data_IF_466038170081
#
_entry.id   IF_466038170081
#
_cell.length_a   1.000
_cell.length_b   1.000
_cell.length_c   1.000
_cell.angle_alpha   90.00
_cell.angle_beta   90.00
_cell.angle_gamma   90.00
#
_symmetry.space_group_name_H-M   'P 1'
#
loop_
_entity.id
_entity.type
_entity.pdbx_description
1 polymer ?
#
# COMPACT_ATOMS: atom_id res chain seq x y z
N UNK A 1 3.71 -22.00 -12.52
CA UNK A 1 3.22 -20.69 -12.56
C UNK A 1 3.58 -20.40 -13.80
N UNK A 2 2.14 -19.80 -14.44
CA UNK A 2 2.57 -19.65 -16.09
C UNK A 2 2.87 -18.34 -16.86
N UNK A 3 3.26 -17.39 -15.71
CA UNK A 3 3.26 -16.16 -16.03
C UNK A 3 5.01 -15.75 -15.70
N UNK A 4 5.83 -16.73 -14.56
CA UNK A 4 6.97 -16.74 -14.25
C UNK A 4 7.27 -17.99 -14.29
N UNK A 5 7.64 -18.52 -15.66
CA UNK A 5 7.80 -19.95 -15.83
C UNK A 5 9.62 -20.34 -15.38
N UNK A 6 10.50 -19.48 -15.59
CA UNK A 6 11.68 -18.99 -14.76
C UNK A 6 11.90 -18.42 -13.17
N UNK A 7 10.99 -18.07 -12.95
CA UNK A 7 11.05 -16.99 -11.67
C UNK A 7 11.14 -15.99 -12.12
N UNK A 8 11.54 -15.39 -10.94
CA UNK A 8 11.00 -13.42 -11.00
C UNK A 8 12.21 -13.13 -9.96
N UNK A 9 12.79 -11.85 -10.69
CA UNK A 9 13.32 -10.84 -9.56
C UNK A 9 12.40 -9.81 -8.60
N UNK A 10 12.47 -10.24 -7.35
CA UNK A 10 11.27 -9.68 -6.45
C UNK A 10 12.60 -8.57 -6.09
N UNK A 11 11.51 -6.91 -5.88
CA UNK A 11 12.04 -5.93 -5.50
C UNK A 11 11.15 -5.39 -4.28
N UNK A 12 11.76 -5.70 -3.38
CA UNK A 12 10.54 -5.22 -2.24
C UNK A 12 10.93 -4.04 -1.71
N UNK A 13 9.84 -3.38 -1.55
CA UNK A 13 9.88 -2.06 -1.01
C UNK A 13 9.35 -1.61 -0.18
N UNK A 14 9.85 -1.24 0.97
CA UNK A 14 9.68 -1.45 2.65
C UNK A 14 10.34 -0.06 3.43
N UNK A 15 8.85 0.78 3.46
CA UNK A 15 9.72 2.09 4.94
C UNK A 15 10.21 1.45 5.80
N UNK A 16 11.52 2.42 6.59
CA UNK A 16 11.94 2.36 7.91
C UNK A 16 11.32 2.08 9.51
N UNK A 17 9.74 2.30 9.32
CA UNK A 17 8.79 1.81 10.24
C UNK A 17 8.76 0.40 10.22
N UNK A 18 8.28 0.05 8.99
CA UNK A 18 7.68 -1.59 8.79
C UNK A 18 8.56 -2.52 9.01
N UNK A 19 9.67 -1.96 7.60
CA UNK A 19 11.48 -2.66 8.55
C UNK A 19 12.15 -2.97 9.58
N UNK A 20 11.78 -1.65 10.49
CA UNK A 20 12.22 -2.00 11.96
C UNK A 20 11.16 -3.15 12.56
N UNK A 21 10.11 -3.78 11.88
CA UNK A 21 9.41 -4.83 12.56
C UNK A 21 9.56 -5.98 11.45
N UNK A 22 11.01 -6.24 10.46
CA UNK A 22 10.98 -6.98 10.09
C UNK A 22 10.45 -7.18 8.52
N UNK A 23 9.52 -6.65 8.63
CA UNK A 23 8.36 -7.17 7.29
C UNK A 23 9.43 -6.91 5.70
N UNK A 24 9.80 -6.43 5.58
CA UNK A 24 10.45 -6.38 4.51
C UNK A 24 11.69 -7.64 4.37
N UNK A 25 12.19 -8.43 5.30
CA UNK A 25 13.12 -9.13 5.10
C UNK A 25 12.20 -10.54 4.97
N UNK A 26 11.51 -10.31 5.86
CA UNK A 26 10.76 -11.55 6.18
C UNK A 26 9.75 -11.87 4.90
N UNK A 27 9.46 -10.97 3.82
CA UNK A 27 8.74 -11.10 3.19
C UNK A 27 9.46 -11.38 1.40
N UNK A 28 10.98 -10.91 1.60
CA UNK A 28 12.09 -11.44 0.82
C UNK A 28 12.16 -13.22 0.67
N UNK A 29 12.61 -13.37 2.04
CA UNK A 29 12.91 -14.30 2.45
C UNK A 29 11.45 -15.55 1.92
N UNK A 30 10.39 -15.12 2.34
CA UNK A 30 9.20 -16.15 1.88
C UNK A 30 9.08 -16.32 0.25
N UNK A 31 9.51 -15.48 -0.39
CA UNK A 31 9.22 -15.13 -1.87
C UNK A 31 10.57 -16.42 -2.55
N UNK A 32 11.38 -16.93 -1.76
CA UNK A 32 12.57 -17.91 -2.14
C UNK A 32 12.61 -17.55 -3.65
N UNK A 33 13.62 -16.68 -3.94
CA UNK A 33 14.17 -15.88 -5.05
C UNK A 33 14.82 -15.70 -5.21
N UNK A 34 16.10 -16.34 -6.19
CA UNK A 34 17.07 -15.16 -6.32
C UNK A 34 17.22 -14.37 -6.65
N UNK A 35 18.28 -13.55 -6.40
CA UNK A 35 18.72 -12.06 -6.50
C UNK A 35 17.64 -11.24 -6.38
N UNK A 36 16.93 -11.24 -5.33
CA UNK A 36 15.86 -10.76 -4.73
C UNK A 36 16.55 -9.14 -4.30
N UNK A 37 15.94 -8.10 -4.26
CA UNK A 37 16.56 -6.86 -3.19
C UNK A 37 15.43 -6.45 -2.21
N UNK A 38 15.74 -6.13 -1.09
CA UNK A 38 15.13 -5.25 -0.33
C UNK A 38 15.39 -3.57 -0.39
N UNK A 39 14.63 -3.08 -0.66
CA UNK A 39 14.76 -1.39 -0.89
C UNK A 39 13.99 -0.97 0.09
N UNK A 40 14.92 -0.34 0.72
CA UNK A 40 14.33 0.40 2.05
C UNK A 40 14.44 1.99 1.62
N UNK A 41 13.62 2.72 2.23
CA UNK A 41 13.64 3.85 2.45
C UNK A 41 12.71 4.75 3.37
N UNK A 42 12.88 6.06 3.53
CA UNK A 42 12.54 6.89 4.76
C UNK A 42 10.87 6.72 4.73
N UNK A 43 10.56 6.52 5.92
CA UNK A 43 8.82 6.88 6.16
C UNK A 43 8.08 7.87 6.38
N UNK A 44 7.16 8.27 5.94
CA UNK A 44 6.10 9.18 5.98
C UNK A 44 5.39 10.16 5.36
N UNK A 45 4.97 11.06 5.34
CA UNK A 45 3.43 11.85 4.18
C UNK A 45 4.98 12.70 3.18
N UNK A 46 5.48 13.72 4.02
CA UNK A 46 6.94 14.44 3.48
C UNK A 46 8.02 13.57 2.67
N UNK A 47 8.44 12.13 2.86
CA UNK A 47 8.60 11.34 1.79
C UNK A 47 8.35 10.95 0.62
N UNK A 48 7.07 11.10 0.07
CA UNK A 48 6.51 11.40 -0.70
C UNK A 48 6.52 11.89 -1.68
N UNK A 49 8.05 11.70 -1.93
CA UNK A 49 8.84 12.06 -3.01
C UNK A 49 9.43 11.25 -4.17
N UNK A 50 10.18 12.09 -5.22
CA UNK A 50 10.74 11.16 -6.02
C UNK A 50 11.84 10.68 -5.60
N UNK A 51 13.16 11.65 -4.96
CA UNK A 51 14.09 11.24 -4.74
C UNK A 51 14.39 10.20 -3.89
N UNK A 52 13.48 9.88 -2.33
CA UNK A 52 13.17 9.05 -1.97
C UNK A 52 13.09 7.38 -2.48
N UNK A 53 12.77 7.72 -3.97
CA UNK A 53 12.74 6.41 -4.54
C UNK A 53 13.45 5.99 -5.84
N UNK A 54 13.70 7.45 -6.24
CA UNK A 54 14.76 7.86 -7.65
C UNK A 54 15.81 7.20 -7.58
N UNK A 55 16.22 6.17 -6.43
CA UNK A 55 17.59 5.70 -6.70
C UNK A 55 18.85 5.30 -7.64
N UNK A 56 20.05 5.26 -7.82
CA UNK A 56 20.60 4.60 -9.13
C UNK A 56 20.54 3.43 -9.15
N UNK A 57 20.69 3.17 -7.39
CA UNK A 57 20.41 1.14 -6.99
C UNK A 57 19.08 0.51 -7.43
N UNK A 58 18.09 1.36 -7.22
CA UNK A 58 16.68 0.70 -7.47
C UNK A 58 16.49 0.40 -9.37
N UNK A 59 16.98 1.37 -9.88
CA UNK A 59 17.00 1.21 -11.22
C UNK A 59 17.70 0.57 -11.76
N UNK A 60 19.08 0.53 -11.13
CA UNK A 60 20.44 -0.29 -11.73
C UNK A 60 19.48 -1.65 -11.78
N UNK A 61 19.23 -2.12 -10.89
CA UNK A 61 18.56 -3.65 -10.11
C UNK A 61 17.37 -3.95 -11.12
N UNK A 62 16.15 -2.86 -11.23
CA UNK A 62 15.08 -3.17 -12.28
C UNK A 62 15.88 -3.11 -13.46
N UNK A 63 16.65 -2.63 -14.20
CA UNK A 63 17.07 -2.85 -15.19
C UNK A 63 17.83 -4.15 -15.84
N UNK A 64 18.77 -4.76 -14.88
CA UNK A 64 19.79 -5.61 -14.92
C UNK A 64 18.49 -6.35 -15.00
N UNK A 65 17.29 -6.97 -14.08
CA UNK A 65 16.40 -7.94 -14.13
C UNK A 65 15.66 -7.63 -15.84
N UNK A 66 15.13 -6.73 -15.91
CA UNK A 66 14.36 -6.50 -17.34
C UNK A 66 15.58 -7.00 -18.50
N UNK A 67 16.79 -6.96 -18.41
CA UNK A 67 17.55 -7.81 -19.38
C UNK A 67 18.03 -9.02 -19.49
N UNK A 68 17.66 -9.59 -18.64
CA UNK A 68 17.77 -11.17 -17.76
C UNK A 68 16.36 -11.81 -18.31
N UNK A 69 16.37 -13.32 -17.63
CA UNK A 69 15.22 -14.18 -17.83
C UNK A 69 14.17 -13.97 -16.68
N UNK A 70 14.41 -13.66 -15.97
CA UNK A 70 13.73 -13.34 -14.64
C UNK A 70 13.39 -11.91 -14.17
N UNK A 71 11.95 -11.57 -14.90
CA UNK A 71 11.79 -10.06 -14.83
C UNK A 71 11.15 -9.48 -13.59
N UNK A 72 11.93 -8.15 -13.40
CA UNK A 72 11.13 -7.70 -12.08
C UNK A 72 10.26 -8.04 -11.80
N UNK A 73 9.65 -8.04 -10.62
CA UNK A 73 8.49 -7.96 -9.95
C UNK A 73 8.50 -6.99 -8.72
N UNK A 74 7.57 -5.57 -8.77
CA UNK A 74 7.90 -4.56 -7.43
C UNK A 74 6.73 -4.87 -6.17
N UNK A 75 7.30 -5.22 -5.38
CA UNK A 75 6.04 -5.69 -3.98
C UNK A 75 6.15 -4.34 -3.02
N UNK A 76 5.00 -3.45 -3.33
CA UNK A 76 4.95 -2.34 -1.66
C UNK A 76 4.50 -3.16 -0.38
N UNK A 77 5.52 -3.46 0.29
CA UNK A 77 5.62 -4.03 1.77
C UNK A 77 5.23 -2.06 2.56
N UNK A 78 4.11 -2.18 3.26
CA UNK A 78 3.71 -1.34 4.15
C UNK A 78 2.87 -0.28 3.81
N UNK A 79 2.58 0.86 4.21
CA UNK A 79 1.35 1.77 3.60
C UNK A 79 0.88 2.53 2.66
N UNK A 80 0.14 3.43 1.87
CA UNK A 80 -0.49 3.76 1.45
C UNK A 80 0.66 4.69 0.63
N UNK A 81 1.52 5.29 1.49
CA UNK A 81 2.90 6.30 1.01
C UNK A 81 3.44 5.35 -0.09
N UNK A 82 4.03 3.77 0.45
CA UNK A 82 4.88 3.34 -0.06
C UNK A 82 3.93 2.80 -1.32
N UNK A 83 3.08 2.21 -1.44
CA UNK A 83 1.97 1.75 -2.31
C UNK A 83 1.82 2.85 -3.43
N UNK A 84 1.76 4.07 -3.03
CA UNK A 84 1.62 5.33 -4.12
C UNK A 84 3.08 5.39 -4.93
N UNK A 85 4.05 5.12 -4.61
CA UNK A 85 5.21 5.98 -4.80
C UNK A 85 6.10 4.89 -5.30
N UNK A 86 6.09 3.28 -4.70
CA UNK A 86 6.81 2.37 -5.48
C UNK A 86 5.96 1.53 -6.88
N UNK A 87 4.40 2.43 -6.79
CA UNK A 87 3.72 1.91 -7.76
C UNK A 87 3.98 2.83 -8.84
N UNK A 88 3.84 4.45 -8.37
CA UNK A 88 4.29 5.07 -9.78
C UNK A 88 5.98 4.70 -10.67
N UNK A 89 6.99 4.13 -9.67
CA UNK A 89 8.27 3.94 -10.67
C UNK A 89 7.95 2.26 -11.00
N UNK A 90 7.13 1.28 -10.33
CA UNK A 90 6.13 0.74 -11.45
C UNK A 90 5.52 0.89 -12.77
N UNK A 91 4.90 1.64 -12.54
CA UNK A 91 4.34 2.32 -13.62
C UNK A 91 5.24 2.62 -14.99
N UNK A 92 5.91 3.39 -14.33
CA UNK A 92 6.99 4.45 -14.91
C UNK A 92 7.91 3.68 -15.82
N UNK A 93 8.25 2.30 -15.06
CA UNK A 93 9.02 1.68 -15.76
C UNK A 93 8.32 0.28 -16.35
N UNK A 94 7.24 0.08 -16.26
CA UNK A 94 6.20 -1.08 -16.83
C UNK A 94 6.84 -2.32 -16.03
N UNK A 95 7.02 -2.18 -14.83
CA UNK A 95 7.09 -4.05 -14.33
C UNK A 95 5.84 -4.15 -13.56
N UNK A 96 6.04 -5.33 -13.37
CA UNK A 96 4.59 -5.76 -12.66
C UNK A 96 4.63 -5.67 -11.38
N UNK A 97 3.90 -5.13 -10.65
CA UNK A 97 3.31 -5.20 -9.54
C UNK A 97 2.12 -5.51 -8.15
N UNK A 98 2.59 -5.44 -7.14
CA UNK A 98 2.30 -6.46 -6.15
C UNK A 98 1.84 -5.49 -4.69
N UNK A 99 0.67 -5.08 -4.24
CA UNK A 99 0.17 -4.26 -2.72
C UNK A 99 0.90 -5.37 -1.28
N UNK A 100 1.40 -4.99 -0.93
CA UNK A 100 1.31 -6.02 0.45
C UNK A 100 0.97 -4.97 1.67
N UNK A 101 -0.20 -4.68 1.69
CA UNK A 101 -0.58 -3.45 2.78
C UNK A 101 -0.37 -3.62 4.29
N UNK A 102 0.06 -2.96 5.15
CA UNK A 102 0.00 -3.52 6.37
C UNK A 102 -0.87 -2.10 7.33
N UNK A 103 -1.53 -1.42 6.46
CA UNK A 103 -2.27 -0.72 7.19
C UNK A 103 -3.46 -1.02 6.72
N UNK A 104 -4.83 -0.82 7.31
CA UNK A 104 -6.21 -0.90 7.23
C UNK A 104 -6.70 -0.09 6.14
N UNK A 105 -5.70 1.41 6.32
CA UNK A 105 -6.20 1.91 5.32
C UNK A 105 -5.76 1.96 4.16
N UNK A 106 -4.88 0.78 3.73
CA UNK A 106 -3.97 1.03 2.74
C UNK A 106 -4.84 -0.25 1.89
N UNK A 107 -5.25 -1.32 2.71
CA UNK A 107 -5.86 -2.34 2.13
C UNK A 107 -7.72 -1.97 2.15
N UNK A 108 -8.13 -0.99 2.36
CA UNK A 108 -9.87 -0.63 2.23
C UNK A 108 -9.97 0.61 1.30
N UNK A 109 -8.61 1.39 1.02
CA UNK A 109 -8.92 2.56 0.22
C UNK A 109 -7.46 2.25 -1.05
N UNK A 110 -6.39 2.81 -0.86
CA UNK A 110 -5.63 2.96 -1.77
C UNK A 110 -4.71 1.52 -2.43
N UNK A 111 -5.31 0.43 -2.08
CA UNK A 111 -5.40 -0.83 -2.89
C UNK A 111 -6.38 -0.51 -4.15
N UNK A 112 -7.84 -0.42 -4.03
CA UNK A 112 -8.72 -0.42 -5.11
C UNK A 112 -7.86 0.85 -5.87
N UNK A 113 -7.57 1.70 -5.78
CA UNK A 113 -7.20 2.78 -6.59
C UNK A 113 -6.20 2.88 -7.27
N UNK A 114 -5.85 2.59 -8.56
CA UNK A 114 -4.99 2.44 -9.41
C UNK A 114 -4.25 4.11 -9.57
N UNK A 115 -4.63 5.16 -8.73
CA UNK A 115 -3.44 6.46 -8.35
C UNK A 115 -2.38 5.53 -7.80
N UNK A 116 -1.59 6.42 -8.40
CA UNK A 116 -0.22 6.18 -8.13
C UNK A 116 0.39 7.76 -8.01
N UNK A 117 1.14 8.47 -7.31
CA UNK A 117 1.40 9.77 -7.05
C UNK A 117 2.51 9.63 -6.66
N UNK A 118 3.66 10.96 -6.61
CA UNK A 118 4.50 11.86 -5.67
C UNK A 118 3.83 13.08 -5.10
N UNK A 119 4.01 13.39 -4.49
CA UNK A 119 4.12 14.97 -3.59
C UNK A 119 4.39 15.77 -3.64
N UNK A 120 4.54 17.39 -4.24
CA UNK A 120 5.49 18.16 -4.55
C UNK A 120 5.81 18.89 -2.76
N UNK A 121 7.43 18.50 -2.49
CA UNK A 121 7.78 18.30 -1.32
C UNK A 121 9.37 19.41 -1.32
N UNK A 122 8.78 20.39 -0.35
CA UNK A 122 9.95 21.40 -0.77
C UNK A 122 10.37 21.77 1.13
N UNK A 123 11.58 21.54 1.29
CA UNK A 123 12.22 22.22 2.67
C UNK A 123 11.16 21.30 3.78
N UNK A 124 11.00 19.88 3.25
CA UNK A 124 10.22 19.09 4.34
C UNK A 124 8.58 19.75 4.76
N UNK A 125 8.00 20.86 3.53
CA UNK A 125 6.48 21.25 3.57
C UNK A 125 6.19 20.69 2.47
N UNK A 126 5.13 20.35 2.25
CA UNK A 126 3.78 19.24 1.25
C UNK A 126 3.37 20.28 0.54
N UNK A 127 3.70 21.31 -0.84
CA UNK A 127 3.66 22.00 -1.57
C UNK A 127 1.80 21.26 -2.23
N UNK A 128 2.20 20.67 -2.22
CA UNK A 128 1.18 19.84 -3.17
C UNK A 128 1.03 18.29 -3.61
N UNK A 129 -0.23 17.79 -2.87
CA UNK A 129 -0.62 16.69 -2.81
C UNK A 129 -0.69 15.65 -4.39
N UNK A 130 0.00 14.85 -4.30
CA UNK A 130 -0.05 13.65 -5.72
C UNK A 130 -0.74 14.64 -6.68
N UNK A 131 0.80 15.68 -7.14
CA UNK A 131 0.46 16.15 -8.21
C UNK A 131 1.25 15.59 -9.39
N UNK A 132 2.38 14.48 -8.97
CA UNK A 132 3.07 13.88 -9.84
C UNK A 132 2.41 12.46 -10.09
N UNK A 133 1.73 11.74 -11.18
CA UNK A 133 1.50 10.45 -10.85
C UNK A 133 1.03 10.07 -12.27
N UNK A 134 0.65 8.78 -12.24
CA UNK A 134 -0.21 7.48 -12.79
C UNK A 134 -1.33 7.21 -12.49
N UNK A 135 -2.06 6.58 -13.46
CA UNK A 135 -3.32 5.31 -13.45
C UNK A 135 -2.15 3.75 -13.47
N UNK A 136 -2.27 3.54 -12.49
CA UNK A 136 -1.65 2.00 -12.43
C UNK A 136 -2.41 1.00 -11.48
N UNK A 137 -2.58 -0.20 -12.09
CA UNK A 137 -3.27 -1.33 -10.74
C UNK A 137 -2.23 -2.45 -10.36
N UNK A 138 -2.50 -2.53 -9.66
CA UNK A 138 -1.46 -3.92 -8.63
C UNK A 138 -2.12 -4.88 -9.41
N UNK A 139 -1.29 -6.13 -9.61
CA UNK A 139 -1.75 -7.54 -10.60
C UNK A 139 -1.87 -8.21 -9.39
N UNK A 140 -1.71 -7.89 -7.76
CA UNK A 140 -2.66 -8.52 -6.69
C UNK A 140 -2.36 -7.64 -5.52
N UNK A 141 -3.18 -7.95 -4.47
CA UNK A 141 -3.22 -7.37 -2.98
C UNK A 141 -2.91 -8.32 -2.67
N UNK A 142 -1.84 -8.68 -1.26
CA UNK A 142 -1.59 -9.64 -0.54
C UNK A 142 -1.76 -8.97 0.95
N UNK A 143 -2.75 -9.14 1.97
CA UNK A 143 -2.87 -9.03 3.10
C UNK A 143 -2.01 -9.88 4.09
N UNK A 144 -1.57 -9.55 4.54
CA UNK A 144 -0.88 -10.31 5.93
C UNK A 144 -1.65 -10.41 7.11
N UNK A 145 -2.53 -10.67 8.14
CA UNK A 145 -3.68 -9.99 8.99
C UNK A 145 -2.94 -10.00 10.66
N UNK A 146 -1.72 -10.89 10.51
CA UNK A 146 -0.78 -10.69 11.98
C UNK A 146 -0.54 -9.16 11.82
N UNK A 147 0.11 -8.62 10.59
CA UNK A 147 0.85 -7.37 10.27
C UNK A 147 -0.20 -5.90 10.87
N UNK A 148 -1.10 -6.23 10.80
CA UNK A 148 -1.96 -5.48 11.08
C UNK A 148 -2.42 -5.04 12.88
N UNK A 149 -1.92 -6.09 13.80
CA UNK A 149 -1.55 -6.30 15.01
C UNK A 149 -0.36 -4.95 15.52
N UNK A 150 0.51 -4.81 14.75
CA UNK A 150 1.01 -3.90 15.52
C UNK A 150 0.83 -2.30 14.56
N UNK A 151 -0.51 -1.84 14.16
CA UNK A 151 -0.80 -0.75 13.74
C UNK A 151 -0.86 0.14 14.83
N UNK A 152 -0.51 1.31 14.56
CA UNK A 152 -0.73 2.75 15.88
C UNK A 152 -2.76 2.78 15.93
N UNK A 153 -3.16 3.32 17.39
CA UNK A 153 -4.22 3.58 17.83
C UNK A 153 -5.11 4.63 16.54
N UNK A 154 -3.90 5.80 15.89
CA UNK A 154 -4.15 7.17 14.52
C UNK A 154 -4.15 5.94 13.24
N UNK A 155 -3.94 4.75 12.95
CA UNK A 155 -3.87 4.11 11.96
C UNK A 155 -5.19 3.81 11.98
N UNK A 156 -5.85 3.30 13.08
CA UNK A 156 -7.16 2.64 13.62
C UNK A 156 -7.80 3.20 13.44
N UNK A 157 -8.04 4.82 13.97
CA UNK A 157 -9.18 5.41 14.12
C UNK A 157 -9.05 6.36 12.36
N UNK A 158 -8.32 6.13 11.92
CA UNK A 158 -8.17 6.80 10.52
C UNK A 158 -8.99 5.49 9.33
N UNK A 159 -8.51 4.42 9.75
CA UNK A 159 -9.86 3.57 9.11
C UNK A 159 -11.13 3.06 9.30
N UNK A 160 -11.27 3.45 10.44
CA UNK A 160 -13.09 4.04 10.57
C UNK A 160 -12.73 4.84 10.24
N UNK A 161 -12.91 5.49 10.34
CA UNK A 161 -13.33 7.30 9.29
C UNK A 161 -13.82 7.04 7.93
N UNK A 162 -12.62 6.57 7.29
CA UNK A 162 -12.91 6.04 5.33
C UNK A 162 -13.71 4.80 5.69
N UNK A 163 -14.10 4.14 6.29
CA UNK A 163 -14.89 2.83 6.12
C UNK A 163 -16.51 4.00 6.65
N UNK A 164 -16.50 4.78 7.40
CA UNK A 164 -17.28 5.47 7.44
C UNK A 164 -17.60 6.62 6.29
N UNK A 165 -17.09 6.66 5.96
CA UNK A 165 -17.17 7.68 4.89
C UNK A 165 -17.76 6.96 3.90
N UNK A 166 -17.27 5.36 3.23
CA UNK A 166 -17.41 4.73 2.27
C UNK A 166 -19.14 4.27 2.70
N UNK A 167 -19.66 3.71 3.80
CA UNK A 167 -20.82 3.34 4.01
C UNK A 167 -21.83 4.40 3.93
N UNK A 168 -22.22 5.61 4.49
CA UNK A 168 -22.30 7.16 3.88
C UNK A 168 -22.79 7.14 2.36
N UNK A 169 -21.70 7.29 1.79
CA UNK A 169 -21.52 7.34 0.51
C UNK A 169 -22.79 6.21 -0.42
N UNK A 170 -22.66 5.08 -0.11
CA UNK A 170 -23.30 3.77 -0.50
C UNK A 170 -24.81 4.06 -0.54
N UNK A 171 -25.38 4.92 0.78
CA UNK A 171 -26.74 4.89 1.02
C UNK A 171 -27.39 7.01 1.20
N UNK A 172 -27.49 7.22 0.50
CA UNK A 172 -28.12 9.06 0.85
C UNK A 172 -29.15 8.63 2.26
N UNK A 173 -28.66 8.34 3.21
CA UNK A 173 -29.45 8.02 4.48
C UNK A 173 -30.92 8.98 4.70
N UNK A 174 -30.84 10.11 4.05
CA UNK A 174 -31.98 11.17 4.21
C UNK A 174 -33.00 10.67 2.97
N UNK A 175 -32.68 9.81 2.59
CA UNK A 175 -34.00 9.35 1.31
C UNK A 175 -34.38 7.87 1.66
N UNK A 176 -35.70 7.85 1.06
CA UNK A 176 -36.14 5.99 1.83
C UNK A 176 -35.19 4.81 0.99
N UNK A 177 -34.85 5.23 -0.36
CA UNK A 177 -33.93 3.93 -0.74
C UNK A 177 -32.59 3.78 0.01
N UNK A 178 -31.98 5.16 0.34
CA UNK A 178 -30.65 4.91 1.28
C UNK A 178 -30.87 4.45 2.09
N UNK A 179 -32.01 5.04 3.10
CA UNK A 179 -32.11 4.25 4.44
C UNK A 179 -32.62 2.75 4.71
N UNK A 180 -33.20 2.41 3.74
CA UNK A 180 -33.36 0.94 2.96
C UNK A 180 -32.06 0.03 3.04
N UNK A 181 -31.51 0.49 2.14
CA UNK A 181 -30.31 -0.05 1.77
C UNK A 181 -28.95 -0.11 2.55
N UNK A 182 -28.88 1.20 3.11
CA UNK A 182 -28.15 1.27 4.35
C UNK A 182 -27.91 0.01 5.74
N UNK A 183 -29.66 -0.17 5.91
CA UNK A 183 -30.63 -1.53 6.90
C UNK A 183 -30.11 -2.91 6.16
N UNK A 184 -29.82 -2.37 4.95
CA UNK A 184 -29.14 -3.88 4.43
C UNK A 184 -27.42 -4.10 3.89
N UNK A 185 -26.93 -3.06 3.99
CA UNK A 185 -25.66 -3.16 4.20
C UNK A 185 -25.01 -4.29 5.51
N UNK A 186 -25.32 -5.42 5.65
CA UNK A 186 -24.62 -5.59 6.74
C UNK A 186 -23.67 -6.18 7.66
N UNK A 187 -23.07 -5.29 9.01
CA UNK A 187 -22.15 -5.13 9.74
C UNK A 187 -21.71 -3.77 9.22
N UNK A 188 -22.40 -2.79 8.46
CA UNK A 188 -22.31 -1.16 9.02
C UNK A 188 -21.94 -0.69 9.95
N UNK A 189 -22.89 -0.94 10.82
CA UNK A 189 -22.98 -0.34 12.46
C UNK A 189 -21.99 -1.29 12.96
N UNK A 190 -21.86 -2.30 12.69
CA UNK A 190 -21.26 -3.29 13.28
C UNK A 190 -19.84 -3.45 13.27
N UNK A 191 -19.16 -2.55 12.15
CA UNK A 191 -17.93 -2.45 11.84
C UNK A 191 -17.58 -1.24 12.57
N UNK A 192 -18.28 -0.13 12.55
CA UNK A 192 -17.69 0.73 13.23
C UNK A 192 -17.81 0.80 14.65
N UNK A 193 -18.81 0.03 15.47
CA UNK A 193 -19.14 -0.20 16.83
C UNK A 193 -17.49 -1.03 17.23
N UNK A 194 -17.75 -2.33 16.65
CA UNK A 194 -16.65 -2.99 17.45
C UNK A 194 -15.05 -3.11 16.98
N UNK A 195 -14.97 -2.35 15.57
CA UNK A 195 -13.35 -1.47 15.77
C UNK A 195 -13.13 -0.74 17.13
N UNK A 196 -13.77 -0.10 17.49
CA UNK A 196 -13.68 1.32 18.24
C UNK A 196 -13.80 -0.15 19.58
N UNK A 197 -14.35 -0.83 20.16
CA UNK A 197 -14.25 -2.16 21.17
C UNK A 197 -13.13 -2.50 21.56
N UNK A 198 -12.22 -2.69 20.10
CA UNK A 198 -11.15 -3.69 20.39
C UNK A 198 -10.27 -3.11 20.89
N UNK A 199 -10.34 -1.22 19.89
CA UNK A 199 -8.99 -0.55 20.75
C UNK A 199 -9.20 -0.58 22.34
N UNK A 200 -10.46 -0.71 22.98
CA UNK A 200 -10.87 0.01 24.62
C UNK A 200 -10.19 -0.78 25.20
N UNK A 201 -10.07 -2.50 24.72
CA UNK A 201 -9.24 -3.13 25.30
C UNK A 201 -8.37 -3.39 25.37
N UNK A 202 -7.17 -3.00 24.57
CA UNK A 202 -5.68 -3.20 24.16
C UNK A 202 -4.72 -2.05 24.50
N UNK A 203 -5.82 -0.78 25.23
CA UNK A 203 -4.72 0.10 26.48
C UNK A 203 -4.46 -0.65 27.76
#
# INVERSE_FOLDING_TARGET
>A
NDKYPKGFTPIVSCGETCDALGYGQDMLDALQQEDGMLFNHKSGETYKRYDNYGTDRLFATINKAKSGTAPPVILAVGGGVNGNCIGLIAALTNCDFIEVPTTPMHYNDAVTSAKKAFSLVVNDKILSKNILGAFYLPQLAFCINEWLLTISSANAHAAVGEATKTMNMLGAANTIVGATDFHNILGAVEFASDFTKILEEVE
#
